data_IF_218797557042
#
_entry.id   IF_218797557042
#
_cell.length_a   1.000
_cell.length_b   1.000
_cell.length_c   1.000
_cell.angle_alpha   90.00
_cell.angle_beta   90.00
_cell.angle_gamma   90.00
#
_symmetry.space_group_name_H-M   'P 1'
#
loop_
_entity.id
_entity.type
_entity.pdbx_description
1 polymer ?
#
# COMPACT_ATOMS: atom_id res chain seq x y z
N UNK A 1 -19.27 -16.29 -32.65
CA UNK A 1 -18.51 -15.80 -31.13
C UNK A 1 -19.05 -15.78 -30.22
N UNK A 2 -18.86 -16.21 -29.17
CA UNK A 2 -19.60 -16.35 -28.03
C UNK A 2 -19.71 -14.96 -26.94
N UNK A 3 -20.79 -14.65 -26.96
CA UNK A 3 -20.90 -13.06 -26.23
C UNK A 3 -20.03 -13.63 -24.74
N UNK A 4 -19.41 -12.57 -24.11
CA UNK A 4 -18.73 -12.43 -22.64
C UNK A 4 -19.55 -12.22 -21.94
N UNK A 5 -19.94 -12.73 -20.62
CA UNK A 5 -20.72 -12.50 -19.87
C UNK A 5 -20.09 -10.80 -18.76
N UNK A 6 -18.88 -10.81 -18.87
CA UNK A 6 -18.76 -8.92 -18.50
C UNK A 6 -17.41 -8.79 -19.82
N UNK A 7 -17.74 -7.31 -19.46
CA UNK A 7 -16.83 -6.91 -20.63
C UNK A 7 -15.38 -7.23 -19.91
N UNK A 8 -15.17 -6.59 -18.49
CA UNK A 8 -13.94 -7.32 -17.40
C UNK A 8 -13.98 -7.89 -16.44
N UNK A 9 -13.54 -9.17 -15.90
CA UNK A 9 -13.65 -9.23 -14.41
C UNK A 9 -12.34 -9.18 -13.65
N UNK A 10 -12.14 -8.45 -12.68
CA UNK A 10 -11.25 -7.98 -11.91
C UNK A 10 -11.00 -9.08 -10.25
N UNK A 11 -9.89 -9.76 -10.45
CA UNK A 11 -9.72 -10.90 -9.65
C UNK A 11 -8.76 -10.56 -8.23
N UNK A 12 -9.43 -10.65 -7.11
CA UNK A 12 -9.11 -10.06 -6.22
C UNK A 12 -9.74 -8.64 -5.58
N UNK A 13 -9.73 -8.24 -4.85
CA UNK A 13 -10.85 -6.92 -4.56
C UNK A 13 -10.10 -6.36 -3.54
N UNK A 14 -9.12 -6.67 -2.78
CA UNK A 14 -8.16 -5.19 -2.67
C UNK A 14 -7.60 -4.02 -2.98
N UNK A 15 -6.39 -3.80 -2.29
CA UNK A 15 -6.37 -2.08 -2.61
C UNK A 15 -6.66 -1.98 -4.11
N UNK A 16 -5.86 -2.72 -5.07
CA UNK A 16 -5.78 -2.76 -6.32
C UNK A 16 -7.01 -2.96 -7.30
N UNK A 17 -7.54 -4.33 -7.15
CA UNK A 17 -8.70 -4.50 -7.46
C UNK A 17 -10.12 -3.77 -7.22
N UNK A 18 -10.16 -3.06 -6.14
CA UNK A 18 -11.30 -2.41 -5.54
C UNK A 18 -11.09 -1.20 -6.25
N UNK A 19 -9.89 -0.23 -6.66
CA UNK A 19 -9.48 0.88 -7.25
C UNK A 19 -10.04 0.46 -8.76
N UNK A 20 -9.90 -0.62 -9.29
CA UNK A 20 -9.71 -0.73 -10.64
C UNK A 20 -11.57 -1.29 -11.19
N UNK A 21 -11.66 -1.83 -10.36
CA UNK A 21 -13.34 -1.86 -10.29
C UNK A 21 -13.93 -0.72 -10.33
N UNK A 22 -14.41 -0.02 -9.29
CA UNK A 22 -14.72 1.20 -9.40
C UNK A 22 -14.82 2.57 -10.62
N UNK A 23 -13.51 2.47 -11.09
CA UNK A 23 -13.09 3.03 -12.10
C UNK A 23 -13.41 2.76 -13.33
N UNK A 24 -13.42 1.19 -13.48
CA UNK A 24 -14.25 0.28 -14.56
C UNK A 24 -15.49 1.10 -14.92
N UNK A 25 -16.22 0.99 -13.80
CA UNK A 25 -17.61 1.13 -13.47
C UNK A 25 -18.21 2.40 -13.70
N UNK A 26 -17.21 3.30 -13.23
CA UNK A 26 -17.19 4.62 -13.35
C UNK A 26 -17.34 5.10 -15.07
N UNK A 27 -16.64 4.04 -15.68
CA UNK A 27 -16.43 4.47 -17.09
C UNK A 27 -17.79 3.45 -17.84
N UNK A 28 -19.09 2.90 -17.13
CA UNK A 28 -19.39 2.40 -17.80
C UNK A 28 -19.67 1.19 -18.51
N UNK A 29 -18.04 0.62 -17.88
CA UNK A 29 -17.84 -0.69 -18.50
C UNK A 29 -18.81 -2.01 -17.62
N UNK A 30 -19.30 -2.88 -18.29
CA UNK A 30 -19.69 -4.28 -18.14
C UNK A 30 -18.90 -5.02 -16.62
N UNK A 31 -18.59 -4.77 -15.49
CA UNK A 31 -17.53 -4.88 -14.98
C UNK A 31 -18.08 -6.11 -13.66
N UNK A 32 -17.12 -7.11 -13.37
CA UNK A 32 -17.35 -8.00 -11.88
C UNK A 32 -16.08 -7.89 -11.62
N UNK A 33 -16.14 -7.72 -10.01
CA UNK A 33 -15.12 -8.56 -9.05
C UNK A 33 -15.24 -9.99 -8.46
N UNK A 34 -14.47 -10.62 -8.31
CA UNK A 34 -14.56 -12.19 -7.52
C UNK A 34 -13.21 -11.76 -6.81
N UNK A 35 -13.74 -11.94 -5.52
CA UNK A 35 -12.56 -12.31 -4.31
C UNK A 35 -12.83 -13.69 -3.46
N UNK A 36 -11.64 -14.11 -3.08
CA UNK A 36 -12.23 -15.31 -2.21
C UNK A 36 -12.65 -15.16 -0.94
N UNK A 37 -12.72 -13.56 -0.36
CA UNK A 37 -13.61 -13.30 1.06
C UNK A 37 -13.96 -12.34 0.95
N UNK A 38 -14.56 -11.57 1.73
CA UNK A 38 -15.09 -10.56 1.67
C UNK A 38 -14.52 -9.12 1.69
N UNK A 39 -14.12 -8.38 0.99
CA UNK A 39 -13.58 -7.15 1.31
C UNK A 39 -13.87 -6.22 2.04
N UNK A 40 -13.91 -5.05 2.58
CA UNK A 40 -12.54 -5.25 3.13
C UNK A 40 -11.96 -6.39 4.56
N UNK A 41 -11.34 -6.51 3.92
CA UNK A 41 -10.91 -8.02 5.28
C UNK A 41 -9.52 -8.21 5.92
N UNK A 42 -9.26 -8.93 6.56
CA UNK A 42 -7.49 -8.97 7.56
C UNK A 42 -7.04 -10.18 6.34
N UNK A 43 -7.68 -10.48 5.62
CA UNK A 43 -6.50 -11.42 5.18
C UNK A 43 -5.28 -11.55 4.14
N UNK A 44 -5.27 -10.48 3.56
CA UNK A 44 -4.27 -9.93 2.48
C UNK A 44 -3.79 -9.13 3.27
N UNK A 45 -3.20 -8.07 2.36
CA UNK A 45 -2.12 -6.85 2.73
C UNK A 45 -2.68 -5.50 3.13
N UNK A 46 -4.21 -5.46 2.71
CA UNK A 46 -4.80 -4.31 3.01
C UNK A 46 -5.73 -3.89 4.17
N UNK A 47 -5.23 -4.23 5.22
CA UNK A 47 -5.78 -3.74 6.62
C UNK A 47 -5.06 -3.41 7.83
N UNK A 48 -5.31 -3.05 8.86
CA UNK A 48 -4.92 -2.46 9.90
C UNK A 48 -4.77 -1.10 10.33
N UNK A 49 -5.84 -0.29 9.68
CA UNK A 49 -6.56 0.90 9.79
C UNK A 49 -5.75 1.72 9.54
N UNK A 50 -4.54 2.10 9.18
CA UNK A 50 -3.77 3.27 8.51
C UNK A 50 -2.41 3.18 7.42
N UNK A 51 -2.66 3.72 6.39
CA UNK A 51 -1.07 3.57 5.72
C UNK A 51 -1.06 5.15 5.52
N UNK A 52 0.74 4.75 5.24
CA UNK A 52 1.11 6.52 5.34
C UNK A 52 0.85 6.99 3.63
N UNK A 53 0.51 7.75 3.30
CA UNK A 53 0.43 8.60 2.36
C UNK A 53 1.50 9.61 1.57
N UNK A 54 1.93 10.24 0.91
CA UNK A 54 2.97 11.28 0.69
C UNK A 54 3.08 11.37 -0.63
N UNK A 55 3.78 12.34 -1.35
CA UNK A 55 3.96 12.66 -2.74
C UNK A 55 5.09 12.25 -2.85
N UNK A 56 6.25 12.60 -2.28
CA UNK A 56 7.67 12.39 -2.64
C UNK A 56 8.11 11.09 -2.28
N UNK A 57 7.97 10.29 -3.27
CA UNK A 57 8.35 9.05 -3.00
C UNK A 57 9.28 8.58 -2.95
N UNK A 58 10.74 8.07 -2.45
CA UNK A 58 11.92 8.44 -2.20
C UNK A 58 12.63 6.49 -3.21
N UNK A 59 11.10 5.41 -3.23
CA UNK A 59 11.31 4.33 -4.10
C UNK A 59 12.01 4.85 -5.75
N UNK A 60 11.17 6.43 -6.32
CA UNK A 60 11.48 6.77 -7.51
C UNK A 60 10.36 7.13 -8.12
N UNK A 61 11.32 8.23 -9.51
CA UNK A 61 9.87 9.19 -9.91
C UNK A 61 8.58 8.59 -10.82
N UNK A 62 8.70 7.55 -10.98
CA UNK A 62 7.50 6.64 -11.57
C UNK A 62 6.56 7.02 -11.06
N UNK A 63 6.95 6.85 -9.20
CA UNK A 63 5.59 6.62 -8.59
C UNK A 63 5.15 8.19 -7.85
N UNK A 64 5.64 9.45 -8.27
CA UNK A 64 5.20 10.23 -7.66
C UNK A 64 3.96 10.96 -8.15
N UNK A 65 4.00 10.50 -9.82
CA UNK A 65 2.55 10.72 -9.86
C UNK A 65 1.38 10.29 -9.47
N UNK A 66 1.41 8.33 -9.73
CA UNK A 66 0.23 8.05 -8.78
C UNK A 66 0.05 8.20 -7.62
N UNK A 67 0.85 8.62 -6.70
CA UNK A 67 0.68 9.30 -5.22
C UNK A 67 0.10 10.41 -5.36
N UNK A 68 0.09 11.73 -6.06
CA UNK A 68 -0.29 12.64 -6.12
C UNK A 68 -2.06 12.70 -6.24
N UNK A 69 -2.26 11.82 -7.62
CA UNK A 69 -3.18 11.34 -8.28
C UNK A 69 -3.91 10.86 -7.27
N UNK A 70 -3.59 9.57 -6.59
CA UNK A 70 -3.80 8.64 -5.78
C UNK A 70 -4.46 10.03 -4.21
N UNK A 71 -4.15 10.75 -4.10
CA UNK A 71 -4.61 12.01 -2.65
C UNK A 71 -5.52 12.32 -3.51
N UNK A 72 -5.68 12.91 -4.54
CA UNK A 72 -6.95 13.59 -5.28
C UNK A 72 -8.28 12.47 -5.47
N UNK A 73 -7.79 11.44 -6.03
CA UNK A 73 -9.04 10.41 -5.84
C UNK A 73 -9.56 10.23 -4.57
N UNK A 74 -8.67 10.44 -3.34
CA UNK A 74 -9.19 9.92 -2.05
C UNK A 74 -9.94 11.01 -1.68
N UNK A 75 -9.90 12.36 -1.88
CA UNK A 75 -10.65 13.64 -1.62
C UNK A 75 -11.70 13.72 -2.79
N UNK A 76 -11.76 12.89 -3.60
CA UNK A 76 -13.07 13.35 -4.58
C UNK A 76 -13.90 12.17 -4.02
N UNK A 77 -13.15 11.24 -3.39
CA UNK A 77 -14.06 10.10 -2.85
C UNK A 77 -15.13 10.38 -1.67
N UNK A 78 -13.93 11.05 -0.75
CA UNK A 78 -14.27 12.01 0.62
C UNK A 78 -16.12 12.79 0.05
N UNK A 79 -15.86 13.68 -1.15
CA UNK A 79 -17.28 14.47 -1.42
C UNK A 79 -17.91 13.84 -1.87
N UNK A 80 -17.62 12.94 -2.40
CA UNK A 80 -18.89 12.05 -3.28
C UNK A 80 -19.89 11.42 -2.12
N UNK A 81 -19.06 11.09 -1.37
CA UNK A 81 -19.90 9.84 -0.07
C UNK A 81 -20.47 10.56 0.78
N UNK A 82 -19.76 12.12 0.99
CA UNK A 82 -19.61 12.55 1.91
C UNK A 82 -19.59 12.55 3.54
N UNK A 83 -18.13 11.84 3.45
CA UNK A 83 -17.62 11.07 4.44
C UNK A 83 -17.50 12.38 5.54
N UNK A 84 -17.61 12.20 7.12
CA UNK A 84 -17.64 13.32 8.03
C UNK A 84 -15.89 13.67 8.11
N UNK A 85 -15.92 14.70 8.14
CA UNK A 85 -14.73 15.42 8.29
C UNK A 85 -13.73 14.80 10.11
N UNK A 86 -14.52 14.29 10.46
CA UNK A 86 -13.97 13.69 12.06
C UNK A 86 -12.72 12.38 11.46
N UNK A 87 -13.81 11.82 10.23
CA UNK A 87 -13.14 9.84 10.14
C UNK A 87 -13.09 10.20 8.51
N UNK A 88 -11.86 10.94 8.29
CA UNK A 88 -11.54 10.92 6.54
C UNK A 88 -10.97 9.48 6.07
N UNK A 89 -11.20 9.43 4.47
CA UNK A 89 -10.39 8.79 4.19
C UNK A 89 -8.94 8.75 4.12
N UNK A 90 -8.59 10.02 3.76
CA UNK A 90 -7.17 10.67 3.89
C UNK A 90 -7.02 11.44 4.99
N UNK A 91 -6.43 11.53 6.40
CA UNK A 91 -6.02 12.33 7.30
C UNK A 91 -4.44 12.92 6.77
N UNK A 92 -4.77 14.50 6.49
CA UNK A 92 -3.62 15.04 5.86
C UNK A 92 -3.20 15.51 7.34
N UNK A 93 -2.32 14.85 8.22
CA UNK A 93 -1.63 14.98 9.14
C UNK A 93 0.36 15.48 9.05
N UNK A 94 0.80 15.32 8.08
CA UNK A 94 1.66 15.61 7.16
C UNK A 94 2.70 14.38 7.78
N UNK A 95 3.73 14.17 7.28
CA UNK A 95 4.84 13.06 6.78
C UNK A 95 6.31 13.43 7.10
N UNK A 96 6.80 13.03 8.43
CA UNK A 96 8.06 13.59 8.47
C UNK A 96 9.20 11.95 8.49
N UNK A 97 9.75 12.05 7.46
CA UNK A 97 11.14 11.11 7.16
C UNK A 97 11.94 11.72 7.84
N UNK A 98 12.97 10.54 8.68
CA UNK A 98 13.74 11.18 9.48
C UNK A 98 15.20 10.27 9.34
N UNK A 99 16.14 10.38 9.59
CA UNK A 99 17.52 9.38 9.70
C UNK A 99 17.75 9.39 11.46
N UNK A 100 17.76 8.26 12.03
CA UNK A 100 18.62 8.60 13.24
C UNK A 100 19.42 8.55 13.34
N UNK A 101 20.30 8.27 12.92
CA UNK A 101 21.67 7.99 12.68
C UNK A 101 22.47 9.31 11.80
N UNK A 102 23.94 9.39 11.64
CA UNK A 102 24.45 9.94 10.84
C UNK A 102 24.96 8.84 9.48
N UNK A 103 24.17 9.32 8.56
CA UNK A 103 24.58 8.61 7.46
C UNK A 103 26.19 8.43 7.31
N UNK A 104 27.01 7.18 6.85
CA UNK A 104 28.77 7.35 6.41
C UNK A 104 28.72 8.27 4.87
N UNK A 105 28.58 9.39 4.95
CA UNK A 105 29.25 10.48 4.14
C UNK A 105 30.08 9.52 3.26
N UNK A 106 29.96 8.34 2.37
CA UNK A 106 31.15 7.78 1.52
C UNK A 106 30.90 7.84 0.06
N UNK A 107 32.05 7.97 -0.59
CA UNK A 107 31.55 8.45 -1.98
C UNK A 107 31.29 6.90 -2.69
N UNK A 108 31.26 5.99 -2.27
CA UNK A 108 30.46 5.01 -3.16
C UNK A 108 29.27 4.16 -2.08
N UNK A 109 28.38 5.13 -1.43
CA UNK A 109 26.98 5.00 -1.16
C UNK A 109 26.24 5.10 -1.90
N UNK A 110 25.29 4.31 -2.21
CA UNK A 110 23.65 4.43 -3.12
C UNK A 110 22.76 5.91 -2.15
N UNK A 111 22.38 6.37 -2.58
CA UNK A 111 21.67 8.06 -2.18
C UNK A 111 20.77 7.45 -0.99
N UNK A 112 21.08 7.81 -0.50
CA UNK A 112 19.91 7.30 1.14
C UNK A 112 18.25 7.92 0.80
N UNK A 113 17.71 6.94 1.47
CA UNK A 113 16.51 7.24 0.87
C UNK A 113 15.70 8.51 1.01
N UNK A 114 16.25 9.22 2.50
CA UNK A 114 15.83 10.60 2.65
C UNK A 114 16.57 11.76 1.78
N UNK A 115 17.59 11.33 0.81
CA UNK A 115 18.18 12.58 -0.12
C UNK A 115 17.45 12.12 -1.46
N UNK A 116 17.21 10.96 -1.41
CA UNK A 116 16.30 10.36 -2.81
C UNK A 116 14.72 11.17 -3.12
N UNK A 117 14.16 11.12 -1.51
CA UNK A 117 12.80 12.01 -1.28
C UNK A 117 13.38 13.25 -1.07
N UNK A 118 13.78 13.95 -0.77
CA UNK A 118 14.09 15.43 -1.36
C UNK A 118 14.57 15.89 -2.61
N UNK A 119 15.18 14.78 -3.62
CA UNK A 119 15.93 14.90 -5.08
C UNK A 119 14.16 15.20 -5.51
N UNK A 120 13.43 14.15 -5.04
CA UNK A 120 12.29 14.11 -5.75
C UNK A 120 10.96 15.27 -5.86
N UNK A 121 10.92 15.33 -4.58
CA UNK A 121 10.18 16.46 -4.14
C UNK A 121 10.47 18.00 -4.33
N UNK A 122 12.18 18.08 -4.86
CA UNK A 122 12.35 19.66 -6.04
C UNK A 122 12.26 19.39 -7.17
N UNK A 123 11.93 17.95 -7.75
CA UNK A 123 11.74 17.59 -9.24
C UNK A 123 10.42 17.68 -9.26
N UNK A 124 9.49 17.76 -8.66
CA UNK A 124 8.27 17.50 -8.84
C UNK A 124 7.33 18.99 -8.50
N UNK A 125 8.09 19.61 -7.49
CA UNK A 125 7.54 20.66 -7.12
C UNK A 125 7.05 20.75 -5.77
N UNK A 126 7.30 19.74 -5.08
CA UNK A 126 5.87 19.22 -3.71
C UNK A 126 6.60 20.25 -3.01
N UNK A 127 5.61 20.41 -2.00
CA UNK A 127 5.94 21.29 -0.52
C UNK A 127 6.13 20.48 0.38
N UNK A 128 7.58 21.48 1.00
CA UNK A 128 8.46 20.00 2.05
C UNK A 128 9.38 21.34 2.74
N UNK A 129 9.72 20.82 4.13
CA UNK A 129 10.33 21.27 4.70
C UNK A 129 11.64 20.43 5.25
N UNK A 130 12.64 21.02 5.12
CA UNK A 130 14.21 20.56 5.26
C UNK A 130 14.55 20.88 7.34
N UNK A 131 14.32 20.48 7.82
CA UNK A 131 14.21 20.11 9.18
C UNK A 131 15.81 19.68 9.31
N UNK A 132 16.32 20.48 10.44
CA UNK A 132 17.70 19.99 11.05
C UNK A 132 17.22 19.30 12.56
N UNK A 133 17.94 18.64 13.20
CA UNK A 133 17.62 18.11 14.52
C UNK A 133 17.16 18.81 15.54
N UNK A 134 17.60 20.38 15.67
CA UNK A 134 17.15 21.52 16.47
C UNK A 134 15.61 21.62 16.47
N UNK A 135 15.20 21.66 15.13
CA UNK A 135 14.25 21.74 14.43
C UNK A 135 12.93 20.53 14.76
N UNK A 136 13.75 19.61 14.54
CA UNK A 136 12.92 18.58 15.01
C UNK A 136 12.88 17.83 16.36
N UNK A 137 13.55 18.40 17.13
CA UNK A 137 13.59 18.36 18.70
C UNK A 137 12.51 19.40 19.09
N UNK A 138 12.35 20.42 18.47
CA UNK A 138 11.32 21.50 18.98
C UNK A 138 10.20 21.05 18.41
N UNK A 139 9.89 20.81 17.19
CA UNK A 139 8.61 20.58 16.47
C UNK A 139 7.76 18.97 17.07
N UNK A 140 8.63 18.10 17.00
CA UNK A 140 8.33 17.27 17.25
C UNK A 140 8.99 16.29 18.46
N UNK A 141 8.42 16.52 19.65
CA UNK A 141 9.31 16.17 20.54
C UNK A 141 9.11 14.85 21.40
N UNK A 142 8.57 14.00 20.87
CA UNK A 142 7.85 12.81 20.94
C UNK A 142 9.05 11.81 20.09
N UNK A 143 9.85 12.60 19.58
CA UNK A 143 11.05 11.61 18.74
C UNK A 143 11.87 11.91 19.94
N UNK A 144 12.85 10.89 20.24
CA UNK A 144 13.96 11.12 20.83
C UNK A 144 14.65 9.44 20.86
N UNK A 145 16.07 9.58 20.92
CA UNK A 145 17.00 10.70 20.75
C UNK A 145 16.91 10.85 19.03
N UNK A 146 17.16 12.41 19.55
CA UNK A 146 17.31 12.84 17.92
C UNK A 146 18.75 13.37 18.06
N UNK A 147 20.06 12.50 17.09
CA UNK A 147 21.11 13.07 17.13
C UNK A 147 21.41 14.35 16.49
N UNK A 148 22.43 15.69 16.75
CA UNK A 148 22.68 16.26 15.98
C UNK A 148 23.11 16.62 14.63
N UNK A 149 23.21 15.21 13.86
CA UNK A 149 23.61 15.19 12.51
C UNK A 149 22.76 14.50 11.63
N UNK A 150 20.99 14.30 12.58
CA UNK A 150 19.64 14.04 11.84
C UNK A 150 19.36 14.98 10.90
N UNK A 151 18.77 14.66 9.87
CA UNK A 151 17.79 15.08 8.53
C UNK A 151 16.71 15.09 8.96
N UNK A 152 16.40 15.81 8.63
CA UNK A 152 14.12 15.49 8.33
C UNK A 152 13.27 16.12 7.47
N UNK A 153 12.61 15.16 6.51
CA UNK A 153 11.89 15.58 5.38
C UNK A 153 10.79 16.05 6.08
N UNK A 154 10.15 16.92 5.98
CA UNK A 154 8.42 16.71 6.46
C UNK A 154 7.63 17.28 5.21
N UNK A 155 6.96 16.63 4.98
CA UNK A 155 5.93 16.99 3.67
C UNK A 155 4.13 17.08 4.52
N UNK A 156 4.01 18.52 4.44
CA UNK A 156 2.58 18.97 4.98
C UNK A 156 1.88 18.29 4.74
N UNK A 157 1.34 18.04 2.58
CA UNK A 157 0.43 17.58 2.09
C UNK A 157 0.18 15.75 2.07
N UNK A 158 1.04 15.34 2.94
CA UNK A 158 1.16 13.72 3.40
C UNK A 158 0.19 13.75 4.35
N UNK A 159 0.78 12.46 4.91
CA UNK A 159 -0.27 11.37 6.14
C UNK A 159 -0.75 10.27 6.33
N UNK A 160 -1.70 10.09 6.45
CA UNK A 160 -2.44 8.65 6.31
C UNK A 160 -3.83 8.12 5.63
N UNK A 161 -3.96 7.31 5.10
CA UNK A 161 -5.42 7.02 4.72
C UNK A 161 -5.64 5.81 5.35
N UNK A 162 -6.96 5.74 5.33
CA UNK A 162 -7.50 4.19 6.29
C UNK A 162 -7.94 3.06 5.65
N UNK A 163 -7.08 2.01 5.14
CA UNK A 163 -6.94 1.38 3.89
C UNK A 163 -8.68 0.42 3.98
N UNK A 164 -9.31 -0.52 4.96
CA UNK A 164 -10.30 -1.33 5.08
C UNK A 164 -11.71 0.18 4.34
N UNK A 165 -11.72 1.16 5.00
CA UNK A 165 -12.81 2.52 4.26
C UNK A 165 -12.62 2.66 2.74
N UNK A 166 -11.09 3.11 2.22
CA UNK A 166 -10.97 3.27 1.44
C UNK A 166 -11.29 2.10 0.19
N UNK A 167 -11.32 1.27 0.31
CA UNK A 167 -11.75 -0.34 -0.20
C UNK A 167 -13.38 -0.22 -0.14
N UNK A 168 -13.32 -0.09 1.17
CA UNK A 168 -15.22 -0.21 1.49
C UNK A 168 -16.08 1.04 0.60
N UNK A 169 -15.53 2.06 0.51
CA UNK A 169 -15.96 3.21 -0.44
C UNK A 169 -15.98 2.88 -1.60
N UNK A 170 -14.69 2.61 -2.23
CA UNK A 170 -14.70 2.44 -3.83
C UNK A 170 -15.62 0.96 -4.21
N UNK A 171 -15.73 0.10 -3.17
CA UNK A 171 -16.13 -1.26 -3.51
C UNK A 171 -18.16 -0.92 -3.64
N UNK A 172 -18.72 -0.08 -2.69
CA UNK A 172 -19.69 0.66 -2.32
C UNK A 172 -20.17 1.48 -3.73
N UNK A 173 -19.07 2.30 -4.20
CA UNK A 173 -19.41 3.19 -5.23
C UNK A 173 -19.54 2.04 -6.75
N UNK A 174 -18.62 1.05 -6.08
CA UNK A 174 -18.43 0.38 -7.80
C UNK A 174 -20.07 -0.58 -8.15
N UNK A 175 -20.41 -1.05 -6.51
CA UNK A 175 -22.19 -1.35 -6.80
C UNK A 175 -22.91 -0.46 -7.30
N UNK A 176 -23.07 0.33 -6.34
CA UNK A 176 -24.27 1.70 -7.21
C UNK A 176 -23.87 1.91 -8.56
N UNK A 177 -22.82 1.91 -9.32
CA UNK A 177 -22.79 1.93 -10.68
C UNK A 177 -22.80 0.73 -11.07
N UNK A 178 -23.28 -0.63 -10.81
CA UNK A 178 -24.01 -1.61 -11.56
C UNK A 178 -22.94 -2.78 -11.44
N UNK A 179 -21.65 -2.60 -10.81
CA UNK A 179 -20.66 -3.36 -10.85
C UNK A 179 -21.07 -4.57 -10.22
N UNK A 180 -20.72 -5.95 -10.52
CA UNK A 180 -21.31 -7.32 -9.90
C UNK A 180 -19.98 -7.62 -9.35
N UNK A 181 -20.36 -7.62 -7.50
CA UNK A 181 -19.75 -8.59 -6.77
C UNK A 181 -20.07 -9.73 -6.15
N UNK A 182 -18.90 -10.48 -6.44
CA UNK A 182 -18.75 -11.89 -6.12
C UNK A 182 -17.85 -12.50 -5.16
N UNK A 183 -17.99 -12.22 -3.95
CA UNK A 183 -17.50 -12.39 -2.04
C UNK A 183 -17.68 -14.16 -2.24
N UNK A 184 -16.21 -14.45 -1.36
CA UNK A 184 -16.41 -16.18 -1.00
C UNK A 184 -16.02 -16.41 -2.07
N UNK A 185 -15.26 -16.70 -3.19
CA UNK A 185 -15.20 -17.14 -4.03
C UNK A 185 -14.16 -17.03 -4.75
N UNK A 186 -13.19 -18.41 -4.18
CA UNK A 186 -11.93 -18.63 -4.92
C UNK A 186 -11.77 -18.79 -6.73
N UNK A 187 -10.81 -17.65 -6.86
CA UNK A 187 -10.56 -18.16 -8.12
C UNK A 187 -9.66 -19.34 -8.33
N UNK A 188 -9.97 -20.65 -8.80
CA UNK A 188 -8.73 -21.45 -9.11
C UNK A 188 -7.84 -21.82 -10.67
N UNK A 189 -8.56 -21.13 -11.51
CA UNK A 189 -7.62 -21.01 -12.74
C UNK A 189 -8.51 -20.14 -13.64
N UNK A 190 -7.13 -19.45 -14.28
CA UNK A 190 -7.42 -18.60 -15.60
C UNK A 190 -6.99 -19.10 -17.19
N UNK A 191 -7.55 -19.04 -18.02
CA UNK A 191 -7.55 -19.59 -18.89
C UNK A 191 -8.06 -18.91 -20.65
N UNK A 192 -7.31 -18.86 -21.75
CA UNK A 192 -8.30 -18.21 -23.26
C UNK A 192 -8.72 -19.71 -23.62
N UNK A 193 -9.63 -19.36 -23.88
CA UNK A 193 -11.06 -20.30 -24.34
C UNK A 193 -11.45 -19.47 -26.16
N UNK A 194 -11.11 -19.81 -26.80
CA UNK A 194 -11.01 -18.99 -28.45
C UNK A 194 -10.85 -17.59 -28.01
N UNK A 195 -11.89 -16.51 -28.11
CA UNK A 195 -11.72 -14.88 -28.30
C UNK A 195 -11.62 -14.38 -26.86
N UNK A 196 -12.02 -15.48 -25.68
CA UNK A 196 -12.57 -15.08 -24.51
C UNK A 196 -11.76 -15.55 -22.93
N UNK A 197 -11.41 -14.70 -22.44
CA UNK A 197 -10.81 -15.10 -20.64
C UNK A 197 -11.46 -16.16 -20.10
N UNK A 198 -11.47 -17.43 -19.86
CA UNK A 198 -12.29 -17.78 -19.04
C UNK A 198 -11.71 -17.76 -17.63
N UNK A 199 -12.54 -17.81 -16.53
CA UNK A 199 -12.24 -17.81 -14.97
C UNK A 199 -12.91 -19.25 -14.61
N UNK A 200 -12.63 -19.76 -13.93
CA UNK A 200 -12.94 -21.46 -13.21
C UNK A 200 -12.76 -20.51 -11.56
N UNK A 201 -13.74 -20.91 -10.84
CA UNK A 201 -13.80 -20.89 -9.64
C UNK A 201 -14.25 -21.86 -8.77
N UNK A 202 -14.39 -21.94 -7.35
CA UNK A 202 -14.93 -22.97 -6.32
C UNK A 202 -16.14 -23.58 -7.21
N UNK A 203 -17.02 -22.88 -7.67
CA UNK A 203 -18.74 -22.65 -7.76
C UNK A 203 -19.48 -22.44 -8.76
N UNK A 204 -18.22 -21.75 -9.93
CA UNK A 204 -18.68 -21.33 -11.50
C UNK A 204 -17.80 -21.10 -12.03
N UNK A 205 -18.24 -21.26 -13.53
CA UNK A 205 -17.40 -20.09 -14.38
C UNK A 205 -17.99 -19.07 -15.53
N UNK A 206 -16.81 -17.97 -15.26
CA UNK A 206 -17.34 -16.72 -15.73
C UNK A 206 -16.38 -16.63 -17.15
N UNK A 207 -16.94 -15.95 -18.09
CA UNK A 207 -16.29 -15.40 -19.42
C UNK A 207 -16.13 -13.53 -19.50
N UNK A 208 -15.03 -13.64 -19.53
CA UNK A 208 -15.04 -11.87 -19.88
C UNK A 208 -13.83 -11.69 -21.10
N UNK A 209 -14.78 -10.63 -21.41
CA UNK A 209 -13.37 -10.16 -23.16
C UNK A 209 -12.38 -9.96 -22.34
N UNK A 210 -11.63 -9.25 -21.27
CA UNK A 210 -10.31 -8.75 -20.52
C UNK A 210 -10.57 -9.36 -19.03
N UNK A 211 -9.71 -10.02 -18.40
CA UNK A 211 -9.00 -10.00 -16.68
C UNK A 211 -7.90 -9.52 -16.50
N UNK A 212 -7.96 -8.40 -14.93
CA UNK A 212 -6.89 -7.95 -14.49
C UNK A 212 -6.86 -8.66 -12.80
N UNK A 213 -6.08 -9.56 -12.81
CA UNK A 213 -5.36 -10.15 -12.11
C UNK A 213 -4.84 -8.93 -10.52
N UNK A 214 -5.41 -8.72 -9.63
CA UNK A 214 -5.07 -8.14 -8.52
C UNK A 214 -4.94 -9.05 -6.92
N UNK A 215 -4.59 -10.62 -7.38
CA UNK A 215 -5.02 -11.23 -6.26
C UNK A 215 -3.82 -11.17 -5.30
N UNK A 216 -2.82 -10.38 -5.26
CA UNK A 216 -2.26 -9.97 -3.76
C UNK A 216 -1.33 -11.64 -3.88
N UNK A 217 -0.73 -11.56 -2.57
CA UNK A 217 -0.27 -12.38 -2.39
C UNK A 217 -0.82 -13.94 -2.41
N UNK A 218 -1.60 -13.73 -3.60
CA UNK A 218 -2.25 -15.49 -4.30
C UNK A 218 -1.59 -15.51 -5.54
N UNK A 219 -1.38 -14.37 -6.10
CA UNK A 219 -1.01 -14.08 -7.79
C UNK A 219 0.34 -14.96 -7.74
N UNK A 220 1.30 -15.49 -7.77
CA UNK A 220 2.06 -16.22 -7.51
C UNK A 220 1.50 -18.21 -7.70
N UNK A 221 0.59 -18.08 -7.10
CA UNK A 221 -0.34 -19.57 -6.92
C UNK A 221 -1.24 -19.92 -8.24
N UNK A 222 -1.54 -18.37 -8.59
CA UNK A 222 -3.01 -18.50 -9.37
C UNK A 222 -2.39 -18.08 -10.80
N UNK A 223 -1.53 -17.53 -11.01
CA UNK A 223 -0.50 -17.53 -12.81
C UNK A 223 0.29 -17.61 -12.91
N UNK A 224 1.31 -18.84 -11.85
CA UNK A 224 2.19 -19.42 -12.37
C UNK A 224 3.47 -18.83 -12.71
N UNK A 225 4.03 -19.57 -13.67
CA UNK A 225 5.44 -19.05 -13.99
C UNK A 225 5.33 -17.94 -15.06
N UNK A 226 5.81 -16.45 -14.95
CA UNK A 226 6.57 -16.48 -14.34
C UNK A 226 6.79 -15.99 -12.95
N UNK A 227 5.36 -15.94 -12.50
CA UNK A 227 5.14 -15.02 -11.14
C UNK A 227 5.10 -16.03 -9.70
N UNK A 228 5.51 -17.14 -10.04
CA UNK A 228 5.73 -18.02 -9.28
C UNK A 228 7.26 -17.80 -8.85
N UNK A 229 7.87 -17.75 -9.49
CA UNK A 229 9.78 -17.36 -9.18
C UNK A 229 9.91 -15.37 -8.70
N UNK A 230 8.85 -14.93 -9.53
CA UNK A 230 9.08 -13.03 -9.34
C UNK A 230 8.13 -12.58 -8.03
N UNK A 231 7.59 -13.41 -7.56
CA UNK A 231 6.73 -12.93 -6.53
C UNK A 231 7.04 -13.97 -4.82
N UNK A 232 7.46 -13.16 -3.96
CA UNK A 232 7.87 -13.26 -2.91
C UNK A 232 6.59 -13.35 -1.78
N UNK A 233 6.20 -13.65 -0.89
CA UNK A 233 5.22 -13.27 0.32
C UNK A 233 6.33 -13.25 1.19
N UNK A 234 5.90 -12.29 1.72
CA UNK A 234 7.30 -11.85 3.36
C UNK A 234 6.24 -11.29 4.32
N UNK A 235 6.65 -12.13 5.24
CA UNK A 235 5.43 -12.01 6.57
C UNK A 235 5.60 -10.40 7.38
N UNK A 236 4.45 -9.69 7.78
CA UNK A 236 4.52 -7.94 8.15
C UNK A 236 4.02 -8.24 9.81
N UNK A 237 4.46 -7.50 10.78
CA UNK A 237 3.64 -7.39 11.63
C UNK A 237 3.66 -5.87 12.15
N UNK A 238 2.31 -5.93 12.75
CA UNK A 238 1.97 -4.78 12.57
C UNK A 238 1.42 -4.65 14.51
N UNK A 239 1.69 -3.60 15.01
CA UNK A 239 1.32 -2.93 16.60
C UNK A 239 0.69 -1.69 17.06
N UNK A 240 0.69 -2.25 18.20
CA UNK A 240 -0.06 -1.10 18.45
C UNK A 240 -0.31 -0.99 20.10
N UNK A 241 0.52 -0.11 20.15
CA UNK A 241 1.20 -0.07 22.02
C UNK A 241 0.36 1.22 22.82
N UNK A 242 0.01 1.11 23.72
CA UNK A 242 -0.56 2.31 24.96
C UNK A 242 0.27 3.10 25.05
N UNK A 243 -0.43 4.55 25.04
CA UNK A 243 0.10 5.79 25.14
C UNK A 243 0.71 5.73 26.81
N UNK A 244 1.52 6.31 27.09
CA UNK A 244 1.89 6.72 28.31
C UNK A 244 1.06 8.12 29.05
N UNK A 245 0.52 8.76 30.21
CA UNK A 245 -0.34 9.17 30.46
C UNK A 245 0.97 10.33 31.56
N UNK A 246 0.95 11.76 31.24
CA UNK A 246 0.15 12.09 30.13
C UNK A 246 0.45 12.22 28.68
N UNK A 247 -0.70 12.66 27.48
CA UNK A 247 -0.16 12.30 26.27
C UNK A 247 0.44 13.22 26.15
N UNK A 248 1.79 13.38 25.20
CA UNK A 248 2.82 14.06 25.35
C UNK A 248 2.73 14.46 23.63
N UNK A 249 2.21 13.88 22.95
CA UNK A 249 2.09 14.05 21.38
C UNK A 249 1.00 15.63 21.29
N UNK A 250 2.04 15.93 19.92
CA UNK A 250 1.11 17.47 19.59
C UNK A 250 0.23 17.01 18.82
N UNK A 251 -0.73 17.74 18.84
CA UNK A 251 -1.93 17.76 18.35
C UNK A 251 -1.71 17.21 17.14
N UNK A 252 -1.05 18.01 15.92
CA UNK A 252 -0.40 17.69 14.62
C UNK A 252 0.93 16.92 14.77
N UNK A 253 0.91 16.06 14.86
CA UNK A 253 1.66 15.16 15.08
C UNK A 253 1.58 14.30 13.42
N UNK A 254 3.07 14.04 13.03
CA UNK A 254 2.83 13.69 11.60
C UNK A 254 2.59 12.04 11.42
N UNK A 255 2.17 11.16 10.67
CA UNK A 255 2.76 9.91 9.86
C UNK A 255 4.69 10.11 10.29
N UNK A 256 5.15 8.99 10.32
CA UNK A 256 6.54 9.24 10.32
C UNK A 256 7.29 7.74 10.27
N UNK A 257 8.79 7.82 9.38
CA UNK A 257 9.45 7.02 9.04
C UNK A 257 10.75 7.29 9.87
N UNK A 258 11.40 6.25 10.35
CA UNK A 258 12.48 6.79 11.01
C UNK A 258 13.27 5.34 10.67
N UNK A 259 14.48 5.85 9.39
CA UNK A 259 15.35 5.30 9.10
C UNK A 259 16.60 5.18 9.84
N UNK A 260 16.80 3.91 10.33
CA UNK A 260 18.05 3.48 11.37
C UNK A 260 19.30 2.94 10.16
N UNK A 261 20.38 2.24 10.85
CA UNK A 261 21.41 2.18 10.47
C UNK A 261 21.49 1.00 9.33
N UNK A 262 20.21 0.06 9.34
CA UNK A 262 19.64 -0.80 8.89
C UNK A 262 18.36 -1.13 8.86
N UNK A 263 17.90 -1.65 7.86
CA UNK A 263 16.50 -2.01 7.59
C UNK A 263 15.49 -2.60 8.86
N UNK A 264 16.34 -2.95 9.66
CA UNK A 264 15.99 -3.85 10.75
C UNK A 264 15.87 -3.01 12.23
N UNK A 265 16.31 -1.84 11.81
CA UNK A 265 16.55 -0.35 12.58
C UNK A 265 15.87 0.54 11.79
N UNK A 266 14.64 0.46 11.06
CA UNK A 266 13.81 1.31 10.12
C UNK A 266 12.58 0.96 10.98
N UNK A 267 11.72 1.94 11.22
CA UNK A 267 10.59 1.59 11.93
C UNK A 267 9.80 3.07 10.83
N UNK A 268 8.02 2.97 11.08
CA UNK A 268 7.23 3.61 10.83
C UNK A 268 6.56 3.54 11.50
N UNK A 269 5.45 4.59 11.63
CA UNK A 269 4.17 4.72 12.41
C UNK A 269 3.29 6.02 12.18
N UNK A 270 2.45 6.18 13.14
CA UNK A 270 0.83 7.36 12.87
C UNK A 270 0.88 8.20 14.39
N UNK A 271 0.78 9.29 13.86
CA UNK A 271 0.00 9.80 15.52
C UNK A 271 -1.00 8.95 15.31
N UNK A 272 -0.90 9.06 17.51
CA UNK A 272 -2.30 8.35 17.77
C UNK A 272 -3.95 9.32 17.52
N UNK A 273 -4.70 8.12 16.66
CA UNK A 273 -6.03 8.20 16.67
C UNK A 273 -7.10 8.86 16.93
N UNK A 274 -7.50 9.81 17.36
CA UNK A 274 -8.07 10.59 17.96
C UNK A 274 -9.55 9.62 18.69
N UNK A 275 -9.23 9.44 20.19
CA UNK A 275 -10.22 8.40 21.10
C UNK A 275 -9.77 7.48 21.18
N UNK A 276 -8.33 6.88 20.56
CA UNK A 276 -7.88 5.74 21.05
C UNK A 276 -6.68 6.23 21.78
N UNK A 277 -6.65 5.16 22.60
CA UNK A 277 -5.53 5.23 23.78
C UNK A 277 -4.23 4.60 23.51
N UNK A 278 -3.89 4.74 22.29
CA UNK A 278 -2.67 3.44 21.60
C UNK A 278 -2.31 3.96 20.60
N UNK A 279 -0.94 3.87 19.91
CA UNK A 279 -0.56 4.26 18.63
C UNK A 279 0.37 2.84 17.98
N UNK A 280 -0.22 2.98 15.96
CA UNK A 280 0.59 2.21 15.87
C UNK A 280 2.01 2.29 15.10
N UNK A 281 3.14 1.00 15.22
CA UNK A 281 4.09 1.53 14.64
C UNK A 281 4.33 -0.06 14.66
N UNK A 282 5.55 -0.26 12.91
CA UNK A 282 5.53 -1.00 12.50
C UNK A 282 6.89 -1.08 12.00
N UNK A 283 7.72 -2.30 11.43
CA UNK A 283 8.49 -2.20 10.38
C UNK A 283 8.63 -2.52 9.28
N UNK A 284 9.40 -2.61 8.28
CA UNK A 284 9.72 -3.62 7.23
C UNK A 284 10.42 -4.17 7.38
N UNK A 285 10.15 -5.62 6.64
CA UNK A 285 11.41 -6.67 6.98
C UNK A 285 10.95 -7.80 5.56
N UNK A 286 12.54 -8.40 5.39
CA UNK A 286 12.24 -9.10 3.66
C UNK A 286 12.55 -10.41 3.82
N UNK A 287 12.44 -10.66 5.02
CA UNK A 287 13.79 -12.09 5.38
C UNK A 287 12.53 -13.30 5.50
N UNK A 288 11.58 -12.86 6.51
CA UNK A 288 10.84 -13.80 6.82
C UNK A 288 9.82 -14.21 5.59
N UNK A 289 10.17 -15.36 4.82
CA UNK A 289 9.10 -15.53 3.96
C UNK A 289 8.62 -16.67 4.13
N UNK A 290 6.76 -16.69 3.53
CA UNK A 290 6.06 -17.23 3.69
C UNK A 290 5.03 -17.91 2.49
N UNK A 291 4.20 -18.93 2.31
CA UNK A 291 2.77 -18.74 1.60
C UNK A 291 1.59 -18.10 2.18
N UNK A 292 0.85 -17.79 1.01
CA UNK A 292 -0.59 -17.58 1.32
C UNK A 292 -1.29 -18.38 2.06
N UNK A 293 -1.13 -19.68 2.19
CA UNK A 293 -1.86 -20.56 2.68
C UNK A 293 -0.94 -21.48 4.40
N UNK A 294 0.32 -20.68 4.47
CA UNK A 294 1.22 -21.02 5.56
C UNK A 294 1.54 -19.89 6.32
N UNK A 295 0.89 -18.47 6.45
CA UNK A 295 1.40 -17.48 7.21
C UNK A 295 0.92 -17.32 8.26
N UNK A 296 1.75 -17.56 9.04
CA UNK A 296 1.54 -17.56 10.95
C UNK A 296 0.49 -16.08 11.22
N UNK A 297 -0.30 -16.24 11.52
CA UNK A 297 -1.19 -14.38 12.05
C UNK A 297 -0.60 -14.49 13.35
N UNK A 298 -0.15 -15.45 13.97
CA UNK A 298 -0.09 -14.68 15.73
C UNK A 298 0.71 -14.10 16.00
N UNK A 299 0.86 -13.21 16.55
CA UNK A 299 2.08 -12.16 17.00
C UNK A 299 2.34 -12.11 18.71
N UNK A 300 3.71 -13.09 19.12
CA UNK A 300 3.91 -13.70 20.49
C UNK A 300 4.32 -12.50 21.17
N UNK A 301 3.99 -12.51 22.53
CA UNK A 301 4.70 -11.37 23.44
C UNK A 301 6.06 -11.00 22.91
N UNK A 302 6.74 -12.12 23.21
CA UNK A 302 8.73 -12.47 22.88
C UNK A 302 8.73 -11.25 21.29
N UNK A 303 7.88 -11.21 20.53
CA UNK A 303 8.37 -10.60 19.25
C UNK A 303 7.77 -8.95 19.42
N UNK A 304 6.75 -9.01 20.15
CA UNK A 304 6.36 -7.24 20.54
C UNK A 304 7.07 -6.74 21.85
N UNK A 305 7.62 -7.73 22.85
CA UNK A 305 8.55 -6.92 23.91
C UNK A 305 9.86 -6.92 23.18
N UNK A 306 10.64 -7.24 21.75
CA UNK A 306 11.42 -7.22 21.18
C UNK A 306 11.44 -6.13 20.51
N UNK A 307 9.80 -5.98 19.47
CA UNK A 307 9.85 -4.92 18.98
C UNK A 307 9.87 -3.26 19.76
N UNK A 308 9.02 -3.30 20.74
CA UNK A 308 8.87 -2.43 22.06
C UNK A 308 10.74 -1.99 22.06
N UNK A 309 11.43 -3.30 22.67
CA UNK A 309 12.65 -2.80 23.35
C UNK A 309 14.06 -2.08 22.37
N UNK A 310 13.79 -2.50 21.25
CA UNK A 310 14.89 -2.66 20.06
C UNK A 310 14.26 -1.08 19.29
N UNK A 311 13.25 -0.74 19.02
CA UNK A 311 12.86 0.37 17.67
C UNK A 311 12.11 0.97 18.92
N UNK A 312 10.73 0.23 19.37
CA UNK A 312 9.78 1.79 20.09
C UNK A 312 10.54 2.73 21.28
N UNK A 313 10.60 1.90 22.43
CA UNK A 313 11.13 2.73 22.95
C UNK A 313 12.43 3.71 22.86
N UNK A 314 13.08 3.27 21.99
CA UNK A 314 14.20 3.59 21.55
C UNK A 314 14.18 5.38 20.68
N UNK A 315 13.52 5.31 19.76
CA UNK A 315 12.96 6.12 18.75
C UNK A 315 11.61 7.02 19.71
N UNK A 316 11.26 6.59 20.05
CA UNK A 316 9.87 7.50 20.90
C UNK A 316 9.19 7.40 22.06
N UNK A 317 9.29 8.39 23.00
CA UNK A 317 8.61 9.01 24.05
C UNK A 317 7.25 8.76 23.89
N UNK A 318 6.65 8.54 25.49
CA UNK A 318 5.35 8.67 25.27
C UNK A 318 4.23 7.31 24.96
N UNK A 319 5.19 6.51 25.04
CA UNK A 319 4.58 4.96 24.57
C UNK A 319 4.92 4.06 25.88
N UNK A 320 4.19 3.01 25.83
CA UNK A 320 4.36 2.01 26.88
C UNK A 320 5.09 0.98 26.11
N UNK A 321 5.08 -0.15 27.38
CA UNK A 321 5.39 -1.44 26.43
C UNK A 321 4.31 -2.51 26.21
N UNK A 322 2.83 -1.61 26.82
CA UNK A 322 1.80 -2.91 27.02
C UNK A 322 1.39 -2.61 25.17
N UNK A 323 1.37 -3.73 24.90
CA UNK A 323 0.18 -3.93 23.61
C UNK A 323 -0.95 -4.27 23.39
N UNK A 324 -1.45 -3.25 22.92
CA UNK A 324 -2.85 -3.33 23.18
C UNK A 324 -3.72 -3.97 21.82
N UNK A 325 -3.21 -3.88 20.72
CA UNK A 325 -3.61 -4.83 19.56
C UNK A 325 -2.65 -5.34 18.57
N UNK A 326 -2.25 -6.31 17.78
CA UNK A 326 -1.37 -7.06 16.62
C UNK A 326 -2.48 -7.27 15.89
N UNK A 327 -1.91 -7.19 14.57
CA UNK A 327 -2.04 -7.73 13.56
C UNK A 327 -1.11 -8.21 12.55
N UNK A 328 -0.73 -9.42 11.65
CA UNK A 328 -0.33 -9.93 11.00
C UNK A 328 -0.83 -9.35 9.12
N UNK A 329 0.28 -8.94 8.51
CA UNK A 329 -0.24 -9.06 7.01
C UNK A 329 1.20 -9.55 6.07
N UNK A 330 0.87 -9.53 4.66
CA UNK A 330 1.34 -9.83 4.25
C UNK A 330 2.54 -8.87 3.31
N UNK A 331 3.56 -8.71 2.95
CA UNK A 331 4.21 -8.19 1.37
C UNK A 331 4.00 -9.13 0.55
N UNK A 332 3.82 -8.55 -0.86
CA UNK A 332 3.87 -9.21 -2.31
C UNK A 332 5.31 -9.03 -2.59
N UNK A 333 6.49 -9.16 -2.72
CA UNK A 333 7.82 -8.63 -3.02
C UNK A 333 8.28 -9.16 -4.26
N UNK A 334 8.78 -8.05 -5.50
CA UNK A 334 9.51 -8.79 -6.60
C UNK A 334 10.93 -8.45 -6.18
N UNK A 335 11.92 -9.24 -7.08
CA UNK A 335 13.37 -8.81 -6.89
C UNK A 335 13.78 -7.39 -6.56
N UNK A 336 13.45 -6.56 -7.64
CA UNK A 336 14.05 -5.15 -7.70
C UNK A 336 12.74 -4.26 -6.46
N UNK A 337 11.97 -5.00 -5.51
CA UNK A 337 11.09 -3.95 -5.06
C UNK A 337 9.76 -2.91 -6.01
N UNK A 338 10.09 -3.31 -6.69
CA UNK A 338 9.44 -2.53 -8.07
C UNK A 338 8.06 -3.09 -8.13
N UNK A 339 6.80 -2.52 -8.48
CA UNK A 339 5.65 -3.06 -8.92
C UNK A 339 5.42 -4.03 -10.49
N UNK A 340 5.03 -4.98 -10.29
CA UNK A 340 4.39 -5.35 -11.47
C UNK A 340 3.21 -4.70 -12.22
N UNK A 341 2.94 -4.16 -13.33
CA UNK A 341 1.78 -3.97 -13.30
C UNK A 341 1.60 -4.20 -15.29
N UNK A 342 1.69 -5.13 -15.69
CA UNK A 342 1.71 -5.53 -17.32
C UNK A 342 0.55 -6.84 -18.06
N UNK A 343 0.79 -6.65 -19.03
CA UNK A 343 0.38 -8.18 -19.65
C UNK A 343 0.67 -9.48 -18.93
N UNK A 344 -0.05 -10.39 -19.10
CA UNK A 344 0.29 -11.62 -18.81
C UNK A 344 1.01 -12.36 -20.31
N UNK A 345 2.17 -12.89 -19.85
CA UNK A 345 3.28 -13.00 -21.04
C UNK A 345 2.44 -14.65 -22.07
N UNK A 346 1.87 -15.31 -21.28
CA UNK A 346 1.04 -16.03 -21.75
C UNK A 346 -0.10 -16.43 -22.11
N UNK A 347 -1.13 -15.60 -21.09
CA UNK A 347 -2.50 -15.28 -21.63
C UNK A 347 -3.01 -14.04 -22.27
N UNK A 348 -3.67 -14.20 -22.88
CA UNK A 348 -3.84 -12.58 -24.16
C UNK A 348 -5.32 -12.35 -23.49
N UNK A 349 -5.21 -10.74 -22.99
CA UNK A 349 -5.96 -10.11 -22.44
C UNK A 349 -6.75 -10.23 -21.15
N UNK A 350 -5.27 -11.13 -20.32
CA UNK A 350 -4.83 -10.77 -18.99
C UNK A 350 -4.02 -9.81 -18.48
N UNK A 351 -4.29 -8.92 -17.64
CA UNK A 351 -3.57 -8.05 -16.77
C UNK A 351 -3.01 -8.42 -15.71
N UNK A 352 -1.46 -8.29 -15.06
CA UNK A 352 -1.72 -8.98 -13.81
C UNK A 352 -0.77 -7.49 -12.87
N UNK A 353 -1.34 -7.35 -11.70
CA UNK A 353 -0.99 -6.26 -11.08
C UNK A 353 -0.78 -6.74 -9.49
N UNK A 354 0.58 -6.49 -9.58
CA UNK A 354 1.37 -6.70 -7.70
C UNK A 354 1.98 -5.31 -7.82
N UNK A 355 1.43 -4.67 -6.94
CA UNK A 355 1.64 -3.38 -6.83
C UNK A 355 1.52 -3.51 -5.26
N UNK A 356 2.87 -4.01 -4.74
CA UNK A 356 2.00 -4.18 -3.07
C UNK A 356 4.33 -4.01 -2.75
N UNK A 357 5.30 -4.73 -2.95
CA UNK A 357 6.76 -4.47 -2.10
C UNK A 357 6.92 -3.59 -1.12
N UNK A 358 5.57 -4.06 0.07
CA UNK A 358 5.84 -2.83 0.99
C UNK A 358 5.17 -1.43 0.68
N UNK A 359 5.18 -0.66 -0.32
CA UNK A 359 4.55 0.75 -0.76
C UNK A 359 3.65 0.97 -1.07
N UNK A 360 2.84 0.13 -1.75
CA UNK A 360 1.57 0.20 -2.51
C UNK A 360 0.66 0.68 -2.63
N UNK A 361 -0.15 0.49 -1.43
CA UNK A 361 -0.97 1.14 -0.93
C UNK A 361 -1.71 2.63 -1.21
N UNK A 362 -0.54 3.31 -0.88
CA UNK A 362 -0.45 4.89 -1.57
C UNK A 362 -1.07 5.65 -2.54
N UNK A 363 -0.49 4.38 -3.50
CA UNK A 363 -0.77 4.43 -5.24
C UNK A 363 -2.03 3.83 -5.74
N UNK A 364 -2.54 2.91 -5.16
CA UNK A 364 -3.65 2.07 -5.50
C UNK A 364 -4.79 2.83 -6.15
N UNK A 365 -5.60 3.60 -5.99
CA UNK A 365 -6.55 4.58 -6.58
C UNK A 365 -6.23 4.66 -7.81
N UNK A 366 -4.99 5.54 -7.93
CA UNK A 366 -4.46 6.14 -9.14
C UNK A 366 -3.57 5.09 -10.15
N UNK A 367 -3.26 3.89 -9.74
CA UNK A 367 -3.31 2.70 -10.03
C UNK A 367 -4.76 2.26 -11.19
N UNK A 368 -5.53 2.00 -10.81
CA UNK A 368 -7.21 1.47 -10.39
C UNK A 368 -7.77 2.38 -11.48
N UNK A 369 -7.32 3.65 -11.66
CA UNK A 369 -7.94 5.25 -12.45
C UNK A 369 -7.27 4.58 -14.07
N UNK A 370 -5.61 4.34 -14.28
CA UNK A 370 -5.10 3.94 -15.08
C UNK A 370 -5.43 3.07 -15.67
N UNK A 371 -5.50 1.76 -14.72
CA UNK A 371 -5.97 0.51 -15.94
C UNK A 371 -7.11 0.90 -16.20
N UNK A 372 -7.90 1.72 -15.65
CA UNK A 372 -9.25 1.50 -16.52
C UNK A 372 -9.07 2.25 -17.72
N UNK A 373 -8.44 3.38 -17.36
CA UNK A 373 -7.84 4.05 -18.75
C UNK A 373 -7.76 3.29 -20.04
N UNK A 374 -6.50 2.38 -19.50
CA UNK A 374 -6.05 1.62 -20.39
C UNK A 374 -6.65 0.53 -20.94
N UNK A 375 -7.38 0.21 -19.99
CA UNK A 375 -8.38 -0.81 -20.68
C UNK A 375 -8.98 -0.56 -21.52
N UNK A 376 -9.92 0.64 -21.31
CA UNK A 376 -11.39 1.14 -22.56
C UNK A 376 -10.74 2.24 -23.12
N UNK A 377 -9.76 3.26 -23.23
CA UNK A 377 -9.25 4.06 -23.93
C UNK A 377 -7.80 3.73 -25.06
N UNK A 378 -7.38 2.18 -24.17
CA UNK A 378 -6.17 2.06 -24.54
C UNK A 378 -4.59 2.66 -24.36
N UNK A 379 -4.75 3.85 -23.35
CA UNK A 379 -3.90 4.92 -22.91
C UNK A 379 -4.04 4.91 -21.54
N UNK A 380 -3.30 5.49 -20.51
CA UNK A 380 -3.55 5.86 -19.32
C UNK A 380 -2.86 7.15 -19.41
N UNK A 381 -3.26 7.67 -18.90
CA UNK A 381 -2.66 9.73 -18.28
C UNK A 381 -0.94 9.52 -17.86
N UNK A 382 -1.26 8.06 -16.89
CA UNK A 382 -0.48 8.35 -16.22
C UNK A 382 0.62 7.10 -16.85
N UNK A 383 2.12 7.31 -16.93
CA UNK A 383 2.84 5.85 -17.43
C UNK A 383 3.28 5.23 -16.60
N UNK A 384 2.96 4.15 -16.70
CA UNK A 384 2.83 2.87 -16.01
C UNK A 384 4.23 1.89 -16.49
N UNK A 385 4.79 2.56 -17.98
CA UNK A 385 5.71 1.12 -18.52
C UNK A 385 6.83 0.87 -17.37
N UNK A 386 7.21 1.53 -16.47
CA UNK A 386 8.24 1.91 -15.49
C UNK A 386 7.62 0.12 -15.15
N UNK A 387 6.57 -0.13 -14.80
CA UNK A 387 6.14 -1.37 -13.90
C UNK A 387 5.94 -2.25 -14.90
N UNK A 388 6.42 -2.56 -16.28
CA UNK A 388 6.67 -3.66 -17.18
C UNK A 388 7.31 -4.99 -16.55
N UNK A 389 6.91 -6.20 -17.22
CA UNK A 389 7.44 -7.47 -16.87
C UNK A 389 8.63 -7.60 -17.83
N UNK A 390 8.69 -7.13 -18.72
CA UNK A 390 9.80 -6.81 -19.73
C UNK A 390 11.58 -6.36 -18.56
N UNK A 391 11.70 -5.59 -18.31
CA UNK A 391 12.52 -5.54 -17.54
C UNK A 391 13.54 -6.95 -16.04
N UNK A 392 12.26 -7.88 -16.50
CA UNK A 392 12.87 -9.51 -15.79
C UNK A 392 13.36 -10.29 -17.12
N UNK A 393 13.09 -9.77 -18.23
CA UNK A 393 13.77 -10.47 -19.00
C UNK A 393 12.13 -11.50 -20.02
N UNK A 394 11.33 -11.22 -19.76
CA UNK A 394 10.05 -11.52 -19.77
C UNK A 394 9.33 -11.01 -21.06
#
# INVERSE_FOLDING_TARGET
>A
MQTPAFDVVVVGLGAMGAATLYQLAKRGVKVAGIDRFAPPHDQGSSHGDTRITRQAVGEGAAYVPLAIRAQQIWRELEAQLDVPTEQPLFEQCGVLVMTSSATPSGQDATPDFTENTLALARQFGIEHEVLDATQIRQRFPQFTPIHDSSLGYFEPGGGYVRPERCIDAQLSLARQLGATLITGETVLDIKNEQDLVQITSQHRRISAAKVVVCAGMWSSQLLGAPFDKLLRVCRQTLYWYQLAEPVIFPEHSPSFIVHGASDEQTCYGFPPIPGEGSMKIATEQYSETSTPDSLDRQVSAAQSEAMYRDLVQVNIAGVTSQRVKSAVCAYTVTPDSHFIIDEHPRLANVTVVSACSGHGFKHSAAIGEALAQQLVDGRSEIDLSAFSLARFGH
#
